data_IF_997453998460
#
_entry.id   IF_997453998460
#
_cell.length_a   1.000
_cell.length_b   1.000
_cell.length_c   1.000
_cell.angle_alpha   90.00
_cell.angle_beta   90.00
_cell.angle_gamma   90.00
#
_symmetry.space_group_name_H-M   'P 1'
#
loop_
_entity.id
_entity.type
_entity.pdbx_description
1 polymer ?
#
# COMPACT_ATOMS: atom_id res chain seq x y z
N UNK A 1 31.03 14.47 2.80
CA UNK A 1 30.05 14.15 4.02
C UNK A 1 28.35 13.37 3.23
N UNK A 2 28.60 12.36 3.51
CA UNK A 2 27.33 11.92 3.23
C UNK A 2 26.00 11.49 3.86
N UNK A 3 25.69 12.34 4.39
CA UNK A 3 24.23 12.07 5.57
C UNK A 3 22.97 11.72 4.69
N UNK A 4 23.15 10.04 4.36
CA UNK A 4 21.84 9.34 4.38
C UNK A 4 21.26 9.64 5.80
N UNK A 5 20.05 10.45 5.51
CA UNK A 5 19.08 10.71 6.74
C UNK A 5 18.31 9.76 6.72
N UNK A 6 18.15 8.53 7.00
CA UNK A 6 17.78 7.56 7.18
C UNK A 6 16.83 7.80 8.10
N UNK A 7 15.92 9.08 7.98
CA UNK A 7 14.79 9.18 8.93
C UNK A 7 13.65 8.37 8.69
N UNK A 8 13.21 7.37 9.91
CA UNK A 8 12.54 6.41 9.92
C UNK A 8 11.05 7.01 9.55
N UNK A 9 10.34 6.81 8.97
CA UNK A 9 8.93 7.33 8.14
C UNK A 9 8.06 6.33 8.43
N UNK A 10 6.96 6.86 9.03
CA UNK A 10 5.89 6.66 9.33
C UNK A 10 4.61 6.58 8.36
N UNK A 11 4.42 5.01 8.06
CA UNK A 11 3.30 5.14 6.86
C UNK A 11 2.29 4.42 6.90
N UNK A 12 1.04 4.69 6.57
CA UNK A 12 -0.04 3.69 7.10
C UNK A 12 -0.59 2.74 5.74
N UNK A 13 -1.00 1.57 6.40
CA UNK A 13 -1.59 0.71 5.06
C UNK A 13 -2.84 0.18 5.18
N UNK A 14 -3.47 0.54 4.22
CA UNK A 14 -4.89 0.14 4.30
C UNK A 14 -4.84 -1.19 3.48
N UNK A 15 -5.96 -2.12 4.04
CA UNK A 15 -6.32 -3.61 3.45
C UNK A 15 -7.55 -3.45 2.54
N UNK A 16 -7.74 -3.76 1.50
CA UNK A 16 -9.02 -3.83 0.92
C UNK A 16 -9.16 -5.31 0.38
N UNK A 17 -10.25 -5.83 -0.29
CA UNK A 17 -10.42 -6.96 -0.89
C UNK A 17 -11.28 -6.03 -2.29
N UNK A 18 -10.51 -6.82 -3.20
CA UNK A 18 -11.57 -6.09 -4.57
C UNK A 18 -10.93 -7.10 -5.27
N UNK A 19 -11.88 -7.52 -6.54
CA UNK A 19 -11.82 -8.19 -7.63
C UNK A 19 -10.95 -7.50 -8.36
N UNK A 20 -10.02 -7.86 -9.21
CA UNK A 20 -9.14 -7.21 -10.14
C UNK A 20 -9.20 -7.80 -12.01
N UNK A 21 -9.62 -7.00 -12.65
CA UNK A 21 -9.81 -7.59 -14.15
C UNK A 21 -8.88 -8.20 -14.77
N UNK A 22 -8.97 -9.82 -15.02
CA UNK A 22 -7.70 -10.49 -15.56
C UNK A 22 -7.29 -11.53 -14.57
N UNK A 23 -7.54 -11.70 -13.19
CA UNK A 23 -7.21 -11.87 -12.26
C UNK A 23 -8.50 -13.47 -11.62
N UNK A 24 -8.53 -14.33 -11.54
CA UNK A 24 -9.72 -15.15 -11.10
C UNK A 24 -9.86 -15.00 -9.37
N UNK A 25 -10.89 -14.43 -9.35
CA UNK A 25 -11.12 -14.60 -7.64
C UNK A 25 -10.97 -13.43 -6.75
N UNK A 26 -11.46 -12.73 -5.83
CA UNK A 26 -11.08 -11.66 -4.95
C UNK A 26 -9.79 -11.65 -4.21
N UNK A 27 -8.67 -10.63 -4.23
CA UNK A 27 -7.44 -10.29 -3.55
C UNK A 27 -7.61 -9.81 -3.04
N UNK A 28 -6.87 -9.12 -2.10
CA UNK A 28 -6.60 -8.98 -0.68
C UNK A 28 -5.57 -7.96 -1.26
N UNK A 29 -5.49 -6.09 -1.15
CA UNK A 29 -4.43 -5.32 -1.81
C UNK A 29 -3.86 -5.01 -0.73
N UNK A 30 -2.68 -4.45 -0.26
CA UNK A 30 -2.44 -3.49 0.60
C UNK A 30 -1.83 -2.26 -0.03
N UNK A 31 -2.42 -1.06 0.53
CA UNK A 31 -2.61 0.36 0.04
C UNK A 31 -1.53 0.97 0.80
N UNK A 32 -0.61 1.28 0.59
CA UNK A 32 0.48 2.28 1.08
C UNK A 32 0.81 3.44 1.44
N UNK A 33 0.24 4.38 2.46
CA UNK A 33 -0.38 5.67 2.39
C UNK A 33 0.49 6.58 3.03
N UNK A 34 0.78 7.88 2.97
CA UNK A 34 1.80 8.32 3.66
C UNK A 34 0.61 9.17 4.90
N UNK A 35 -0.58 9.22 4.71
CA UNK A 35 -1.57 9.50 5.88
C UNK A 35 -2.41 8.76 6.43
N UNK A 36 -3.42 8.86 7.34
CA UNK A 36 -3.68 7.71 8.22
C UNK A 36 -5.37 7.46 7.65
N UNK A 37 -5.54 8.25 6.65
CA UNK A 37 -7.15 8.18 6.03
C UNK A 37 -6.94 8.28 4.61
N UNK A 38 -7.66 7.87 3.48
CA UNK A 38 -7.88 8.18 2.42
C UNK A 38 -7.93 9.21 1.69
N UNK A 39 -8.70 10.24 2.80
CA UNK A 39 -8.98 11.64 1.75
C UNK A 39 -8.12 12.29 2.23
N UNK A 40 -7.35 12.17 3.12
CA UNK A 40 -5.71 12.90 3.39
C UNK A 40 -4.48 12.51 2.76
N UNK A 41 -4.75 11.28 2.29
CA UNK A 41 -3.10 10.38 1.49
C UNK A 41 -3.31 11.68 0.21
N UNK A 42 -1.85 12.02 0.00
CA UNK A 42 -1.40 12.59 -1.28
C UNK A 42 -0.75 12.10 -2.16
N UNK A 43 -0.03 10.68 -1.66
CA UNK A 43 0.61 9.53 -1.97
C UNK A 43 0.50 8.56 -1.41
N UNK A 44 0.11 7.08 -2.75
CA UNK A 44 -0.53 6.34 -3.04
C UNK A 44 0.39 4.79 -3.67
N UNK A 45 0.98 3.94 -2.70
CA UNK A 45 1.55 3.43 -3.76
C UNK A 45 0.89 1.68 -2.96
N UNK A 46 0.51 1.12 -4.03
CA UNK A 46 0.06 -0.29 -4.39
C UNK A 46 0.91 -1.66 -4.45
N UNK A 47 0.24 -2.30 -3.35
CA UNK A 47 1.20 -3.36 -3.01
C UNK A 47 0.27 -4.82 -3.50
N UNK A 48 -0.03 -5.59 -4.82
CA UNK A 48 -0.56 -6.72 -4.73
C UNK A 48 0.25 -7.97 -4.48
N UNK A 49 -0.69 -8.56 -3.31
CA UNK A 49 0.21 -10.00 -2.91
C UNK A 49 -0.39 -11.10 -3.94
N UNK A 50 0.07 -11.38 -4.90
CA UNK A 50 0.13 -12.93 -5.11
C UNK A 50 0.26 -14.14 -4.36
N UNK A 51 -0.21 -14.52 -2.62
CA UNK A 51 0.00 -14.88 -1.69
C UNK A 51 -1.37 -16.50 -2.54
N UNK A 52 -0.36 -17.20 -3.46
CA UNK A 52 -1.11 -18.32 -4.05
C UNK A 52 -1.16 -19.14 -2.68
N UNK A 53 -2.10 -19.57 -1.80
CA UNK A 53 -2.05 -20.50 -0.61
C UNK A 53 -1.75 -21.65 -0.90
#
# INVERSE_FOLDING_TARGET
MNSTNDKSKTVWVATVKAQISGLEGERTMAIVMNASSWEEATDIDYLITNVDS
#
